data_IF_930666153406
#
_entry.id   IF_930666153406
#
_cell.length_a   1.000
_cell.length_b   1.000
_cell.length_c   1.000
_cell.angle_alpha   90.00
_cell.angle_beta   90.00
_cell.angle_gamma   90.00
#
_symmetry.space_group_name_H-M   'P 1'
#
loop_
_entity.id
_entity.type
_entity.pdbx_description
1 polymer ?
#
# COMPACT_ATOMS: atom_id res chain seq x y z
N UNK A 1 -0.43 -37.05 -11.84
CA UNK A 1 0.35 -36.45 -10.49
C UNK A 1 0.54 -35.14 -10.50
N UNK A 2 0.05 -34.20 -10.48
CA UNK A 2 0.29 -32.61 -10.52
C UNK A 2 0.06 -32.30 -9.15
N UNK A 3 1.54 -32.09 -8.77
CA UNK A 3 2.07 -31.50 -7.24
C UNK A 3 1.06 -29.82 -7.44
N UNK A 4 0.56 -29.44 -6.73
CA UNK A 4 -0.16 -27.83 -6.17
C UNK A 4 1.12 -27.25 -5.39
N UNK A 5 1.77 -26.30 -5.86
CA UNK A 5 2.53 -25.17 -5.19
C UNK A 5 1.62 -24.64 -4.15
N UNK A 6 2.51 -24.19 -2.85
CA UNK A 6 2.31 -23.47 -1.56
C UNK A 6 1.39 -22.62 -1.58
N UNK A 7 1.02 -22.65 -0.13
CA UNK A 7 -0.18 -21.60 -0.51
C UNK A 7 0.24 -19.98 -0.22
N UNK A 8 -0.46 -19.33 -0.43
CA UNK A 8 -0.63 -18.02 -2.08
C UNK A 8 -1.37 -17.29 -1.07
N UNK A 9 -0.85 -16.62 0.46
CA UNK A 9 -1.50 -15.52 1.14
C UNK A 9 -1.48 -14.11 -0.58
N UNK A 10 -2.48 -13.49 -0.10
CA UNK A 10 -2.30 -11.83 -0.72
C UNK A 10 -1.26 -11.54 -0.13
N UNK A 11 0.05 -11.37 -0.56
CA UNK A 11 0.70 -10.79 0.34
C UNK A 11 0.94 -9.38 0.11
N UNK A 12 0.12 -9.12 0.70
CA UNK A 12 0.44 -7.23 0.61
C UNK A 12 1.38 -6.98 1.17
N UNK A 13 2.53 -6.15 0.59
CA UNK A 13 3.38 -5.94 1.82
C UNK A 13 3.75 -4.62 2.49
N UNK A 14 2.45 -4.14 2.57
CA UNK A 14 2.12 -2.49 2.98
C UNK A 14 2.83 -2.85 4.36
N UNK A 15 3.27 -3.25 5.13
CA UNK A 15 4.22 -2.99 6.18
C UNK A 15 4.87 -2.08 6.04
N UNK A 16 5.49 -1.73 4.66
CA UNK A 16 6.58 -0.89 4.77
C UNK A 16 5.90 0.67 3.51
N UNK A 17 4.11 0.42 2.96
CA UNK A 17 4.35 1.42 2.42
C UNK A 17 3.86 2.83 2.86
N UNK A 18 3.63 2.72 4.31
CA UNK A 18 3.05 3.88 5.12
C UNK A 18 4.34 4.42 5.12
N UNK A 19 5.09 3.36 5.71
CA UNK A 19 6.60 3.48 6.38
C UNK A 19 7.17 4.41 5.40
N UNK A 20 7.21 3.81 3.69
CA UNK A 20 8.02 4.10 2.61
C UNK A 20 7.66 5.48 2.08
N UNK A 21 5.96 6.04 1.99
CA UNK A 21 6.06 7.16 1.52
C UNK A 21 6.57 8.09 2.85
N UNK A 22 5.94 7.87 4.39
CA UNK A 22 6.85 8.48 5.34
C UNK A 22 8.61 8.22 5.22
N UNK A 23 8.86 7.36 5.03
CA UNK A 23 10.62 7.26 4.79
C UNK A 23 11.05 8.26 3.67
N UNK A 24 10.00 8.73 2.22
CA UNK A 24 10.78 9.29 1.40
C UNK A 24 10.57 10.75 2.15
N UNK A 25 9.71 11.29 3.17
CA UNK A 25 9.20 12.32 3.98
C UNK A 25 10.55 12.35 4.96
N UNK A 26 10.61 11.45 5.57
CA UNK A 26 11.81 11.43 6.77
C UNK A 26 13.12 11.14 6.74
N UNK A 27 13.37 10.59 5.08
CA UNK A 27 14.70 11.04 4.27
C UNK A 27 15.10 12.30 4.11
N UNK A 28 14.37 12.73 3.59
CA UNK A 28 13.94 14.46 3.37
C UNK A 28 14.44 15.21 4.65
N UNK A 29 14.36 14.81 5.34
CA UNK A 29 14.42 15.00 7.20
C UNK A 29 15.93 14.77 7.69
N UNK A 30 16.51 13.65 7.72
CA UNK A 30 17.41 12.86 7.66
C UNK A 30 18.95 13.38 7.09
N UNK A 31 18.70 14.57 6.06
CA UNK A 31 19.61 14.68 5.29
C UNK A 31 20.14 16.13 5.99
N UNK A 32 19.39 16.20 6.58
CA UNK A 32 20.09 17.84 7.62
C UNK A 32 21.04 17.59 8.64
N UNK A 33 21.06 16.32 9.57
CA UNK A 33 21.53 16.19 10.74
C UNK A 33 23.32 15.91 11.01
N UNK A 34 23.55 15.80 9.66
CA UNK A 34 25.18 15.93 9.01
C UNK A 34 25.57 17.17 9.19
N UNK A 35 25.77 17.90 10.34
CA UNK A 35 26.51 19.75 9.63
C UNK A 35 27.71 18.93 9.59
N UNK A 36 28.80 19.24 8.74
CA UNK A 36 30.00 19.12 7.93
C UNK A 36 30.75 20.43 8.45
N UNK A 37 30.10 20.93 9.92
CA UNK A 37 30.99 22.14 10.54
C UNK A 37 31.87 22.02 11.39
N UNK A 38 32.36 20.83 12.02
CA UNK A 38 33.52 20.31 12.91
C UNK A 38 34.85 19.17 12.55
N UNK A 39 35.42 19.76 11.46
CA UNK A 39 36.72 19.09 11.50
C UNK A 39 37.51 19.77 10.79
N UNK A 40 38.12 21.30 11.77
CA UNK A 40 38.90 21.86 11.76
C UNK A 40 40.29 21.14 12.67
N UNK A 41 41.31 20.53 12.02
CA UNK A 41 42.58 20.07 12.33
C UNK A 41 42.84 19.08 12.34
N UNK A 42 43.13 18.14 11.35
CA UNK A 42 44.09 17.20 10.61
C UNK A 42 44.14 17.69 9.86
N UNK A 43 46.10 17.44 9.35
CA UNK A 43 46.65 17.93 8.21
C UNK A 43 46.52 16.11 7.65
N UNK A 44 45.92 15.72 6.78
CA UNK A 44 46.02 14.40 5.35
C UNK A 44 46.82 15.28 4.19
N UNK A 45 48.42 14.46 4.10
CA UNK A 45 48.84 14.04 3.15
C UNK A 45 49.13 12.50 2.63
N UNK A 46 48.20 12.29 1.79
CA UNK A 46 47.99 10.82 1.82
C UNK A 46 46.76 10.65 0.66
N UNK A 47 47.06 9.74 -0.43
CA UNK A 47 46.41 9.34 -1.95
C UNK A 47 45.29 8.09 -0.86
N UNK A 48 44.24 8.26 -0.52
CA UNK A 48 43.61 6.83 -0.76
C UNK A 48 42.75 6.62 -1.92
N UNK A 49 42.57 5.24 -1.47
CA UNK A 49 41.71 5.00 -3.53
C UNK A 49 39.93 4.20 -2.68
N UNK A 50 39.16 4.68 -3.94
CA UNK A 50 37.89 4.28 -3.53
C UNK A 50 37.27 2.45 -3.31
N UNK A 51 38.87 1.81 -3.23
CA UNK A 51 38.37 0.55 -3.19
C UNK A 51 38.26 0.26 -1.50
N UNK A 52 38.54 0.85 -0.60
CA UNK A 52 38.54 0.88 0.74
C UNK A 52 37.56 1.10 1.72
N UNK A 53 36.29 1.00 1.27
CA UNK A 53 35.08 0.99 2.06
C UNK A 53 34.74 -0.12 1.89
N UNK A 54 34.13 -0.63 3.92
CA UNK A 54 33.77 -2.21 3.88
C UNK A 54 32.36 -1.78 3.34
N UNK A 55 31.90 -3.16 2.95
CA UNK A 55 30.51 -3.54 2.20
C UNK A 55 30.18 -4.12 3.76
N UNK A 56 28.38 -3.44 4.01
CA UNK A 56 28.17 -3.86 4.79
C UNK A 56 28.03 -3.19 6.48
N UNK A 57 27.58 -2.22 6.80
CA UNK A 57 26.67 -1.71 7.71
C UNK A 57 25.43 -0.85 7.94
N UNK A 58 25.47 0.18 6.13
CA UNK A 58 24.42 0.49 5.63
C UNK A 58 22.78 -0.10 6.19
N UNK A 59 22.58 -1.21 6.48
CA UNK A 59 21.65 -2.15 6.50
C UNK A 59 20.93 -2.39 7.86
N UNK A 60 21.66 -2.10 8.94
CA UNK A 60 21.23 -2.35 9.71
C UNK A 60 20.99 -0.57 10.57
N UNK A 61 21.12 0.18 9.98
CA UNK A 61 20.93 1.46 10.39
C UNK A 61 19.28 2.15 10.10
N UNK A 62 19.21 1.29 8.44
CA UNK A 62 17.78 1.46 8.20
C UNK A 62 16.99 0.93 8.98
N UNK A 63 17.13 -0.39 9.40
CA UNK A 63 16.04 -1.02 10.15
C UNK A 63 15.74 -0.98 11.57
N UNK A 64 17.18 0.13 12.17
CA UNK A 64 16.75 0.59 13.80
C UNK A 64 16.39 2.01 13.73
N UNK A 65 15.40 2.83 12.61
CA UNK A 65 14.57 3.66 12.75
C UNK A 65 13.00 3.01 12.78
N UNK A 66 12.70 1.89 12.24
CA UNK A 66 11.51 1.33 12.30
C UNK A 66 10.87 0.84 13.66
N UNK A 67 11.31 0.97 14.98
CA UNK A 67 10.95 0.73 15.81
C UNK A 67 10.53 2.18 16.72
N UNK A 68 9.28 2.56 16.52
CA UNK A 68 8.25 3.32 17.75
C UNK A 68 6.71 2.24 17.60
N UNK A 69 6.31 1.33 17.17
CA UNK A 69 5.21 0.41 17.14
C UNK A 69 5.60 -0.53 18.93
N UNK A 70 5.69 0.46 20.05
CA UNK A 70 5.02 -0.15 21.27
C UNK A 70 4.38 1.22 21.82
N UNK A 71 3.00 1.12 21.88
CA UNK A 71 2.33 2.06 22.39
C UNK A 71 1.44 2.60 21.80
N UNK A 72 0.10 1.83 21.24
CA UNK A 72 -1.11 2.11 20.69
C UNK A 72 -2.08 2.40 22.37
N UNK A 73 -1.41 3.92 22.26
CA UNK A 73 -2.28 4.41 23.64
C UNK A 73 -2.48 5.86 23.15
N UNK A 74 -3.28 6.53 22.50
CA UNK A 74 -2.78 8.11 22.19
C UNK A 74 -2.24 9.11 22.25
N UNK A 75 -1.18 8.74 21.23
CA UNK A 75 -0.38 9.23 21.06
C UNK A 75 -1.11 11.09 20.38
N UNK A 76 -0.85 11.99 21.29
CA UNK A 76 -1.64 13.20 20.63
C UNK A 76 -0.29 13.72 19.65
N UNK A 77 -1.15 13.71 18.13
CA UNK A 77 -0.13 14.38 17.78
C UNK A 77 0.20 15.44 17.87
N UNK A 78 1.71 15.87 17.86
CA UNK A 78 2.40 16.79 18.04
C UNK A 78 1.87 18.29 17.19
N UNK A 79 1.65 19.34 18.36
CA UNK A 79 1.04 20.37 17.77
C UNK A 79 1.47 20.75 16.40
N UNK A 80 3.52 20.78 17.00
CA UNK A 80 4.86 21.04 15.64
C UNK A 80 4.05 20.25 13.76
N UNK A 81 3.56 19.23 14.37
CA UNK A 81 3.47 18.57 12.71
C UNK A 81 2.00 19.17 12.01
N UNK A 82 1.12 19.60 12.45
CA UNK A 82 -0.18 20.09 12.05
C UNK A 82 0.45 21.26 10.65
N UNK A 83 1.16 21.86 11.00
CA UNK A 83 1.80 22.90 10.06
C UNK A 83 3.54 23.01 10.42
N UNK A 84 4.17 21.83 9.37
CA UNK A 84 5.54 21.93 9.15
C UNK A 84 6.23 23.16 8.82
N UNK A 85 7.58 23.58 9.19
CA UNK A 85 8.08 24.87 8.48
C UNK A 85 8.90 24.46 7.47
N UNK A 86 8.98 24.17 6.06
CA UNK A 86 9.32 23.64 5.16
C UNK A 86 10.38 24.72 4.28
N UNK A 87 11.12 24.88 4.95
CA UNK A 87 12.55 25.56 4.42
C UNK A 87 13.33 25.05 3.05
N UNK A 88 13.35 23.92 2.83
CA UNK A 88 13.90 23.55 1.46
C UNK A 88 13.04 23.92 0.18
N UNK A 89 13.15 24.01 -0.49
CA UNK A 89 12.81 24.65 -1.80
C UNK A 89 12.26 23.35 -2.76
N UNK A 90 11.32 23.74 -3.62
CA UNK A 90 10.40 22.60 -4.14
C UNK A 90 11.58 21.90 -5.16
N UNK A 91 12.23 22.32 -5.79
CA UNK A 91 13.58 22.07 -6.98
C UNK A 91 14.39 20.90 -5.92
N UNK A 92 14.47 21.43 -4.34
CA UNK A 92 15.54 20.60 -3.69
C UNK A 92 14.79 19.16 -3.36
N UNK A 93 14.20 19.22 -2.92
CA UNK A 93 12.48 17.59 -3.02
C UNK A 93 11.99 17.21 -3.96
N UNK A 94 12.55 17.76 -5.11
CA UNK A 94 12.30 16.56 -6.57
C UNK A 94 13.66 15.89 -6.12
N UNK A 95 14.31 17.21 -6.33
CA UNK A 95 15.83 16.13 -6.89
C UNK A 95 16.37 15.36 -5.76
N UNK A 96 15.89 15.16 -4.74
CA UNK A 96 16.47 14.07 -3.40
C UNK A 96 15.10 13.34 -3.83
N UNK A 97 13.77 13.42 -3.67
CA UNK A 97 13.34 12.11 -4.09
C UNK A 97 13.44 11.44 -5.35
N UNK A 98 13.99 11.93 -6.60
CA UNK A 98 14.09 11.50 -7.37
C UNK A 98 15.76 10.58 -7.51
N UNK A 99 16.67 11.26 -6.49
CA UNK A 99 17.45 10.43 -6.55
C UNK A 99 17.07 9.34 -5.35
N UNK A 100 16.86 9.47 -4.43
CA UNK A 100 16.32 8.20 -3.94
C UNK A 100 15.47 6.68 -4.35
N UNK A 101 14.66 7.25 -5.47
CA UNK A 101 13.93 6.28 -6.61
C UNK A 101 14.89 6.10 -7.42
N UNK A 102 15.81 6.63 -7.58
CA UNK A 102 17.21 6.05 -8.07
C UNK A 102 17.84 4.89 -7.48
N UNK A 103 18.61 4.85 -6.09
CA UNK A 103 18.81 4.20 -5.27
C UNK A 103 18.26 2.89 -5.03
N UNK A 104 16.88 3.12 -5.11
CA UNK A 104 15.84 2.00 -4.77
C UNK A 104 15.65 0.98 -6.33
N UNK A 105 15.69 1.95 -7.47
CA UNK A 105 15.61 1.13 -8.96
C UNK A 105 17.30 0.70 -8.81
N UNK A 106 18.36 0.98 -8.32
CA UNK A 106 19.23 -0.01 -8.65
C UNK A 106 19.50 -0.72 -8.25
N UNK A 107 18.98 -1.61 -7.46
CA UNK A 107 18.88 -2.48 -6.25
C UNK A 107 17.50 -3.07 -6.68
N UNK A 108 16.99 -2.90 -8.02
CA UNK A 108 16.20 -4.15 -8.36
C UNK A 108 16.79 -4.99 -8.91
N UNK A 109 16.59 -6.60 -8.69
CA UNK A 109 17.40 -7.43 -10.00
C UNK A 109 17.03 -7.29 -10.71
N UNK A 110 17.92 -7.21 -11.98
CA UNK A 110 17.74 -6.71 -13.87
C UNK A 110 16.63 -7.67 -14.63
N UNK A 111 16.71 -9.09 -13.85
CA UNK A 111 15.85 -10.28 -14.68
C UNK A 111 14.87 -10.26 -14.34
N UNK A 112 14.15 -10.27 -12.96
CA UNK A 112 12.91 -10.16 -12.74
C UNK A 112 12.13 -8.86 -11.95
N UNK A 113 12.58 -7.75 -12.24
CA UNK A 113 12.92 -6.21 -11.74
C UNK A 113 11.88 -6.23 -10.15
N UNK A 114 12.38 -7.43 -9.48
CA UNK A 114 12.19 -7.32 -8.10
C UNK A 114 13.56 -7.02 -6.72
N UNK A 115 13.09 -7.14 -5.85
CA UNK A 115 14.11 -6.67 -5.18
C UNK A 115 14.37 -8.69 -4.21
N UNK A 116 15.72 -8.77 -4.71
CA UNK A 116 15.84 -10.47 -3.72
C UNK A 116 15.79 -9.99 -2.14
N UNK A 117 15.16 -11.43 -1.77
CA UNK A 117 14.49 -11.68 -0.65
C UNK A 117 13.86 -11.06 0.05
N UNK A 118 13.24 -10.23 -0.66
CA UNK A 118 12.19 -9.16 0.10
C UNK A 118 10.85 -9.43 -0.39
N UNK A 119 9.77 -9.10 0.16
CA UNK A 119 8.51 -9.43 -0.06
C UNK A 119 7.78 -8.33 -1.56
N UNK A 120 7.12 -9.68 -2.31
CA UNK A 120 7.29 -8.50 -3.24
C UNK A 120 6.01 -7.75 -3.34
N UNK A 121 5.53 -6.99 -2.35
CA UNK A 121 4.22 -5.86 -1.96
C UNK A 121 5.62 -4.75 -2.35
N UNK A 122 6.89 -4.73 -1.44
CA UNK A 122 8.11 -3.77 -1.39
C UNK A 122 7.98 -3.15 -2.65
N UNK A 123 7.92 -4.26 -4.05
CA UNK A 123 8.48 -4.32 -5.50
C UNK A 123 7.28 -3.46 -5.60
N UNK A 124 5.82 -3.55 -5.56
CA UNK A 124 4.80 -2.97 -5.91
C UNK A 124 4.95 -1.22 -5.45
N UNK A 125 5.20 -1.07 -4.28
CA UNK A 125 5.32 -0.10 -3.38
C UNK A 125 6.44 1.03 -4.47
N UNK A 126 6.79 0.45 -4.68
CA UNK A 126 8.16 1.31 -5.64
C UNK A 126 7.68 1.52 -6.96
N UNK A 127 6.91 0.75 -7.87
CA UNK A 127 6.61 1.07 -8.63
C UNK A 127 5.40 1.73 -8.90
N UNK A 128 4.36 2.13 -7.63
CA UNK A 128 3.83 3.41 -7.27
C UNK A 128 4.36 4.27 -6.72
N UNK A 129 5.50 3.93 -6.21
CA UNK A 129 5.87 5.38 -5.56
C UNK A 129 6.06 6.08 -7.60
N UNK A 130 7.20 5.40 -8.31
CA UNK A 130 7.42 5.66 -9.20
C UNK A 130 6.63 6.57 -10.15
N UNK A 131 5.32 6.39 -10.38
CA UNK A 131 4.34 6.95 -11.19
C UNK A 131 3.67 8.16 -10.25
N UNK A 132 3.60 7.94 -8.60
CA UNK A 132 3.02 9.51 -8.34
C UNK A 132 4.51 10.63 -7.93
N UNK A 133 5.44 10.20 -8.04
CA UNK A 133 6.56 10.98 -8.51
C UNK A 133 6.53 11.76 -10.07
N UNK A 134 5.50 10.98 -11.01
CA UNK A 134 5.82 11.42 -12.60
C UNK A 134 4.49 12.73 -12.24
N UNK A 135 3.26 12.18 -11.15
CA UNK A 135 2.06 12.72 -11.26
C UNK A 135 2.43 14.24 -10.34
N UNK A 136 3.25 14.21 -9.69
CA UNK A 136 3.64 15.39 -8.58
C UNK A 136 5.04 16.35 -8.82
N UNK A 137 5.19 15.83 -9.89
CA UNK A 137 6.08 16.55 -10.55
C UNK A 137 5.69 17.02 -12.26
N UNK A 138 4.60 16.56 -12.47
CA UNK A 138 4.43 16.53 -14.32
C UNK A 138 5.27 15.63 -15.01
N UNK A 139 5.94 15.30 -14.78
CA UNK A 139 6.92 14.63 -15.47
C UNK A 139 6.56 12.93 -16.04
N UNK A 140 7.69 12.47 -17.24
CA UNK A 140 7.03 11.06 -17.37
C UNK A 140 8.83 10.51 -17.07
N UNK A 141 9.16 10.54 -16.25
CA UNK A 141 10.59 10.28 -16.00
C UNK A 141 10.60 8.83 -16.15
N UNK A 142 9.70 7.93 -15.25
CA UNK A 142 9.70 6.72 -15.13
C UNK A 142 9.11 5.57 -15.92
N UNK A 143 8.36 6.33 -16.48
CA UNK A 143 6.99 5.69 -17.69
C UNK A 143 7.91 4.36 -18.08
N UNK A 144 9.01 4.59 -19.11
CA UNK A 144 9.74 3.73 -20.00
C UNK A 144 10.06 2.36 -18.42
N UNK A 145 10.41 2.36 -17.60
CA UNK A 145 11.06 1.87 -16.80
C UNK A 145 9.62 0.79 -16.09
N UNK A 146 8.78 1.56 -16.01
CA UNK A 146 7.50 0.47 -15.89
C UNK A 146 6.84 -0.44 -16.80
N UNK A 147 7.20 0.31 -18.20
CA UNK A 147 6.55 -0.52 -19.15
C UNK A 147 7.23 -1.79 -19.25
N UNK A 148 8.74 -1.56 -18.97
CA UNK A 148 9.74 -2.90 -18.78
C UNK A 148 9.63 -3.58 -17.74
N UNK A 149 9.11 -2.98 -16.07
CA UNK A 149 9.17 -3.47 -15.45
C UNK A 149 8.01 -4.99 -15.01
N UNK A 150 6.58 -4.01 -15.55
CA UNK A 150 5.77 -4.85 -15.21
C UNK A 150 5.64 -6.51 -16.16
N UNK A 151 5.81 -5.97 -17.03
CA UNK A 151 6.20 -7.60 -18.14
C UNK A 151 7.49 -8.69 -17.62
N UNK A 152 8.36 -7.73 -16.68
CA UNK A 152 9.36 -8.57 -16.08
C UNK A 152 8.89 -9.36 -14.95
N UNK A 153 8.51 -8.87 -14.06
CA UNK A 153 7.43 -9.03 -12.80
C UNK A 153 6.83 -10.47 -13.36
N UNK A 154 6.32 -10.32 -14.20
CA UNK A 154 5.62 -11.78 -14.58
C UNK A 154 5.85 -13.09 -15.11
N UNK A 155 7.24 -12.77 -15.26
CA UNK A 155 8.25 -13.51 -15.48
C UNK A 155 8.72 -14.58 -14.57
N UNK A 156 9.00 -13.82 -13.52
CA UNK A 156 9.30 -13.86 -12.51
C UNK A 156 8.34 -14.77 -11.15
N UNK A 157 6.91 -13.70 -11.71
CA UNK A 157 6.35 -14.24 -10.22
C UNK A 157 5.11 -14.49 -11.42
N UNK A 158 4.39 -15.52 -11.48
CA UNK A 158 3.25 -15.93 -12.04
C UNK A 158 2.26 -15.15 -11.21
N UNK A 159 0.98 -14.44 -12.10
CA UNK A 159 -0.17 -14.04 -11.43
C UNK A 159 -0.20 -12.83 -10.56
N UNK A 160 0.81 -12.10 -10.81
CA UNK A 160 1.66 -11.50 -10.08
C UNK A 160 0.27 -9.85 -10.08
N UNK A 161 -0.33 -10.01 -10.96
CA UNK A 161 -1.70 -9.17 -11.75
C UNK A 161 -2.92 -9.31 -10.32
N UNK A 162 -2.85 -10.55 -10.13
CA UNK A 162 -3.90 -11.14 -8.95
C UNK A 162 -3.66 -10.29 -7.48
N UNK A 163 -2.19 -9.60 -7.39
CA UNK A 163 -2.03 -8.74 -6.04
C UNK A 163 -2.78 -7.52 -6.31
N UNK A 164 -3.64 -6.78 -5.35
CA UNK A 164 -3.94 -5.77 -4.83
C UNK A 164 -3.25 -4.37 -4.79
N UNK A 165 -1.64 -4.87 -4.49
CA UNK A 165 -0.74 -3.80 -4.46
C UNK A 165 -0.20 -3.49 -5.84
N UNK A 166 -0.12 -4.41 -6.88
CA UNK A 166 0.29 -4.51 -8.20
C UNK A 166 -0.92 -3.72 -9.14
N UNK A 167 -2.04 -4.10 -8.70
CA UNK A 167 -3.24 -3.50 -9.18
C UNK A 167 -3.47 -1.62 -9.08
N UNK A 168 -2.47 -1.61 -7.83
CA UNK A 168 -2.84 0.16 -7.19
C UNK A 168 -1.45 0.52 -8.10
N UNK A 169 -0.40 0.19 -8.33
CA UNK A 169 0.74 0.85 -8.75
C UNK A 169 0.44 0.90 -10.38
N UNK A 170 -0.14 -0.24 -11.00
CA UNK A 170 -0.98 0.16 -12.11
C UNK A 170 -2.08 0.99 -12.28
N UNK A 171 -2.74 1.29 -11.53
CA UNK A 171 -4.00 2.62 -11.58
C UNK A 171 -3.24 3.83 -11.91
N UNK A 172 -2.01 4.23 -10.48
CA UNK A 172 -1.38 5.03 -10.73
C UNK A 172 -0.62 5.05 -11.57
N UNK A 173 0.20 4.28 -12.34
CA UNK A 173 1.02 4.55 -13.71
C UNK A 173 -0.13 4.90 -14.70
N UNK A 174 -1.21 4.37 -15.05
CA UNK A 174 -2.51 4.77 -15.76
C UNK A 174 -2.75 6.16 -15.86
N UNK A 175 -2.76 6.65 -14.69
CA UNK A 175 -3.26 8.05 -14.55
C UNK A 175 -2.17 8.48 -15.04
N UNK A 176 -1.06 8.56 -14.62
CA UNK A 176 0.05 9.24 -14.82
C UNK A 176 0.57 9.46 -16.21
N UNK A 177 0.42 8.27 -16.94
CA UNK A 177 0.67 7.99 -18.77
C UNK A 177 0.14 7.97 -19.47
N UNK A 178 -1.54 7.73 -19.13
CA UNK A 178 -2.69 7.02 -19.77
C UNK A 178 -2.25 5.68 -20.51
N UNK A 179 -1.37 5.28 -20.58
CA UNK A 179 -0.84 4.01 -21.61
C UNK A 179 -2.41 2.82 -20.87
N UNK A 180 -2.45 2.32 -21.71
CA UNK A 180 -4.13 1.73 -21.54
C UNK A 180 -3.37 -0.32 -20.67
N UNK A 181 -2.15 -0.71 -21.04
CA UNK A 181 -1.38 -1.31 -20.66
C UNK A 181 -1.27 -1.42 -19.01
N UNK A 182 -1.10 -0.24 -18.49
CA UNK A 182 -1.18 -0.48 -17.05
C UNK A 182 -2.55 -0.21 -16.82
N UNK A 183 -3.84 0.22 -17.38
CA UNK A 183 -5.01 0.33 -16.98
C UNK A 183 -5.86 -1.33 -17.07
N UNK A 184 -4.97 -2.23 -17.86
CA UNK A 184 -5.58 -3.65 -17.94
C UNK A 184 -4.86 -4.55 -17.02
N UNK A 185 -3.77 -4.16 -16.14
CA UNK A 185 -3.14 -4.74 -15.31
C UNK A 185 -4.17 -4.47 -13.89
N UNK A 186 -4.22 -3.15 -14.04
CA UNK A 186 -4.85 -2.70 -12.52
C UNK A 186 -6.24 -3.06 -12.58
N UNK A 187 -7.01 -3.59 -13.72
CA UNK A 187 -8.47 -3.89 -13.74
C UNK A 187 -8.73 -5.72 -13.52
N UNK A 188 -7.33 -6.54 -14.20
CA UNK A 188 -7.22 -7.56 -13.71
C UNK A 188 -7.03 -7.76 -12.38
N UNK A 189 -6.31 -7.18 -11.60
CA UNK A 189 -6.01 -7.32 -10.36
C UNK A 189 -7.20 -6.89 -9.44
N UNK A 190 -8.64 -6.23 -9.61
CA UNK A 190 -9.44 -5.22 -9.54
C UNK A 190 -11.08 -6.86 -9.57
N UNK A 191 -10.70 -7.42 -11.04
CA UNK A 191 -11.60 -8.70 -10.86
C UNK A 191 -11.33 -9.81 -10.49
N UNK A 192 -9.68 -9.89 -10.15
CA UNK A 192 -9.42 -10.74 -8.54
C UNK A 192 -9.83 -10.14 -7.30
N UNK A 193 -9.34 -9.22 -7.28
CA UNK A 193 -9.79 -8.48 -5.82
C UNK A 193 -11.30 -8.71 -5.09
N UNK A 194 -12.32 -8.53 -6.56
CA UNK A 194 -13.43 -8.93 -6.32
C UNK A 194 -14.10 -9.86 -6.10
N UNK A 195 -13.36 -11.25 -6.87
CA UNK A 195 -14.16 -12.29 -6.23
C UNK A 195 -13.76 -13.23 -5.05
N UNK A 196 -13.17 -12.25 -4.17
CA UNK A 196 -12.80 -12.15 -2.61
C UNK A 196 -13.53 -11.47 -1.55
N UNK A 197 -14.13 -10.61 -2.23
CA UNK A 197 -14.88 -9.48 -2.00
C UNK A 197 -16.54 -9.73 -1.79
N UNK A 198 -17.04 -9.64 -0.61
CA UNK A 198 -18.06 -10.35 -0.14
C UNK A 198 -19.19 -8.83 -0.80
N UNK A 199 -19.88 -9.96 -1.69
CA UNK A 199 -21.45 -8.99 -2.49
C UNK A 199 -22.69 -8.92 -1.44
N UNK A 200 -23.66 -8.23 -1.61
CA UNK A 200 -25.03 -8.61 -0.79
C UNK A 200 -25.47 -9.56 -1.09
N UNK A 201 -25.79 -10.03 -2.54
CA UNK A 201 -25.53 -11.07 -2.92
C UNK A 201 -25.27 -12.17 -1.60
N UNK A 202 -23.96 -12.60 -1.71
CA UNK A 202 -23.10 -13.08 -1.33
C UNK A 202 -23.63 -13.54 0.46
N UNK A 203 -23.78 -12.59 1.06
CA UNK A 203 -24.15 -11.87 2.22
C UNK A 203 -25.55 -13.10 2.57
N UNK A 204 -26.34 -12.62 1.78
CA UNK A 204 -27.53 -12.82 2.01
C UNK A 204 -27.81 -14.27 1.29
N UNK A 205 -27.05 -14.45 0.67
CA UNK A 205 -27.36 -16.39 0.27
C UNK A 205 -26.33 -17.13 1.44
N UNK A 206 -25.11 -16.55 2.18
CA UNK A 206 -24.61 -17.15 3.74
C UNK A 206 -23.85 -17.89 2.62
N UNK A 207 -23.06 -17.50 1.67
CA UNK A 207 -21.91 -18.00 0.78
C UNK A 207 -21.62 -17.21 -0.55
N UNK A 208 -20.06 -17.73 -0.68
CA UNK A 208 -19.25 -17.01 -1.81
C UNK A 208 -18.55 -18.21 -2.69
N UNK A 209 -18.47 -18.12 -3.57
CA UNK A 209 -18.21 -18.87 -4.62
C UNK A 209 -16.55 -19.10 -4.23
N UNK A 210 -15.76 -18.33 -4.11
CA UNK A 210 -13.99 -18.69 -3.45
C UNK A 210 -13.68 -19.32 -1.99
N UNK A 211 -15.38 -19.31 -1.00
CA UNK A 211 -14.37 -20.03 0.24
C UNK A 211 -15.81 -20.96 0.49
N UNK A 212 -15.11 -21.97 1.21
CA UNK A 212 -15.84 -22.95 1.32
C UNK A 212 -15.96 -23.14 3.04
N UNK A 213 -17.12 -22.27 3.52
CA UNK A 213 -17.64 -22.00 4.98
C UNK A 213 -19.32 -21.34 4.87
N UNK A 214 -19.83 -21.77 5.63
CA UNK A 214 -21.10 -20.35 5.73
C UNK A 214 -20.71 -19.28 6.01
N UNK A 215 -21.38 -18.20 5.35
CA UNK A 215 -21.12 -17.04 5.92
C UNK A 215 -21.65 -16.24 6.93
N UNK A 216 -21.20 -15.63 7.36
CA UNK A 216 -22.39 -15.01 8.37
C UNK A 216 -23.06 -13.42 6.87
N UNK A 217 -24.28 -13.50 7.27
CA UNK A 217 -25.34 -12.15 6.71
C UNK A 217 -24.75 -11.36 7.11
N UNK A 218 -24.83 -10.97 8.69
CA UNK A 218 -24.52 -9.97 9.55
C UNK A 218 -23.78 -9.90 10.37
N UNK A 219 -23.31 -9.44 11.42
CA UNK A 219 -22.42 -9.02 12.36
C UNK A 219 -22.90 -7.60 12.89
N UNK A 220 -23.63 -8.08 14.28
CA UNK A 220 -23.84 -7.31 15.27
C UNK A 220 -25.41 -6.25 14.27
N UNK A 221 -26.06 -6.80 13.78
CA UNK A 221 -27.30 -6.63 12.63
C UNK A 221 -26.51 -6.15 11.43
N UNK A 222 -25.54 -5.73 11.42
CA UNK A 222 -25.11 -5.03 9.96
C UNK A 222 -24.46 -5.74 8.66
N UNK A 223 -24.49 -6.24 8.08
CA UNK A 223 -24.14 -6.91 6.55
C UNK A 223 -22.64 -7.08 6.86
N UNK A 224 -22.45 -8.09 6.53
CA UNK A 224 -21.00 -8.11 5.82
C UNK A 224 -20.51 -7.84 4.39
N UNK A 225 -21.35 -7.50 3.96
CA UNK A 225 -21.05 -6.92 2.23
C UNK A 225 -19.82 -5.99 2.31
N UNK A 226 -19.28 -5.76 1.31
CA UNK A 226 -17.61 -4.91 1.16
C UNK A 226 -16.66 -5.34 1.39
N UNK A 227 -16.27 -6.17 2.77
CA UNK A 227 -14.99 -7.07 3.23
C UNK A 227 -14.79 -8.23 2.56
N UNK A 228 -13.38 -8.08 2.86
CA UNK A 228 -12.03 -8.70 1.38
C UNK A 228 -11.35 -9.65 2.15
N UNK A 229 -11.69 -10.99 1.67
CA UNK A 229 -10.77 -12.16 2.34
C UNK A 229 -8.92 -11.19 1.93
N UNK A 230 -8.64 -11.62 3.04
CA UNK A 230 -6.80 -12.17 2.79
C UNK A 230 -6.16 -12.91 2.29
N UNK A 231 -6.66 -14.21 2.37
CA UNK A 231 -5.91 -14.97 2.20
C UNK A 231 -6.64 -15.79 1.01
N UNK A 232 -6.36 -16.64 0.13
CA UNK A 232 -6.76 -17.32 -1.14
C UNK A 232 -7.50 -18.90 -0.28
N UNK A 233 -6.80 -19.14 0.88
CA UNK A 233 -7.44 -20.56 1.29
C UNK A 233 -9.35 -20.26 1.68
N UNK A 234 -9.68 -21.25 1.24
CA UNK A 234 -10.88 -21.58 1.08
C UNK A 234 -11.80 -21.84 2.37
N UNK A 235 -10.88 -22.15 3.34
CA UNK A 235 -11.31 -22.61 4.59
C UNK A 235 -10.90 -21.17 5.88
N UNK A 236 -10.10 -20.44 5.01
CA UNK A 236 -9.80 -19.09 5.94
C UNK A 236 -10.82 -17.82 6.07
N UNK A 237 -11.75 -17.74 7.51
CA UNK A 237 -12.49 -16.59 7.03
C UNK A 237 -12.16 -15.04 7.22
N UNK A 238 -11.13 -14.78 7.34
CA UNK A 238 -10.78 -13.79 8.17
C UNK A 238 -10.99 -12.45 7.00
N UNK A 239 -11.47 -11.83 7.49
CA UNK A 239 -11.83 -10.17 6.65
C UNK A 239 -10.28 -8.87 7.18
N UNK A 240 -9.29 -8.82 6.34
CA UNK A 240 -8.41 -7.71 7.25
C UNK A 240 -8.96 -6.68 6.70
N UNK A 241 -8.22 -5.67 7.34
CA UNK A 241 -8.12 -4.50 6.89
C UNK A 241 -7.16 -4.11 5.97
N UNK A 242 -6.73 -5.00 5.37
CA UNK A 242 -5.33 -5.02 4.34
C UNK A 242 -5.85 -4.96 3.30
N UNK A 243 -6.66 -6.44 2.94
CA UNK A 243 -7.36 -6.84 2.36
C UNK A 243 -8.58 -5.98 1.57
N UNK A 244 -9.26 -5.76 2.85
CA UNK A 244 -10.62 -4.86 1.95
C UNK A 244 -9.92 -2.88 2.09
N UNK A 245 -8.98 -2.44 2.14
CA UNK A 245 -8.26 -1.75 2.35
C UNK A 245 -7.98 -1.37 1.09
N UNK A 246 -6.98 -2.14 0.46
CA UNK A 246 -6.32 -2.03 -0.79
C UNK A 246 -7.32 -2.16 -1.97
N UNK A 247 -8.47 -3.43 -1.97
CA UNK A 247 -9.75 -3.21 -2.69
C UNK A 247 -10.38 -1.97 -2.83
N UNK A 248 -10.35 -1.52 -1.66
CA UNK A 248 -11.51 0.04 -1.49
C UNK A 248 -10.15 0.71 -2.24
N UNK A 249 -9.05 1.12 -2.29
CA UNK A 249 -8.15 2.03 -2.95
C UNK A 249 -7.92 1.83 -4.38
N UNK A 250 -7.84 0.59 -4.92
CA UNK A 250 -7.48 -0.13 -6.30
C UNK A 250 -9.10 0.44 -6.97
N UNK A 251 -10.48 -0.21 -6.27
CA UNK A 251 -11.80 0.63 -6.51
C UNK A 251 -11.85 1.60 -6.91
N UNK A 252 -11.51 2.53 -5.75
CA UNK A 252 -11.53 4.58 -6.26
C UNK A 252 -10.79 4.73 -7.17
N UNK A 253 -9.58 4.45 -7.13
CA UNK A 253 -8.67 4.83 -8.24
C UNK A 253 -8.97 4.45 -9.54
N UNK A 254 -9.62 3.25 -10.05
CA UNK A 254 -10.19 2.88 -10.90
C UNK A 254 -11.47 3.62 -11.38
N UNK A 255 -12.20 4.30 -10.48
CA UNK A 255 -13.32 4.89 -10.29
C UNK A 255 -12.79 6.20 -11.08
N UNK A 256 -12.22 6.59 -10.13
CA UNK A 256 -11.45 7.95 -10.26
C UNK A 256 -11.39 8.31 -11.97
N UNK A 257 -10.28 6.95 -12.61
CA UNK A 257 -9.26 7.41 -13.80
C UNK A 257 -10.35 6.72 -14.97
N UNK A 258 -11.51 6.33 -14.85
CA UNK A 258 -12.33 5.34 -15.59
C UNK A 258 -14.19 6.43 -15.95
N UNK A 259 -14.28 7.11 -14.46
CA UNK A 259 -15.29 7.55 -13.89
C UNK A 259 -16.77 5.83 -14.31
N UNK A 260 -16.01 4.98 -14.44
CA UNK A 260 -17.13 3.87 -14.37
C UNK A 260 -17.83 3.44 -12.63
N UNK A 261 -18.98 4.12 -13.16
CA UNK A 261 -19.99 3.34 -11.18
C UNK A 261 -19.65 2.21 -11.02
N UNK A 262 -19.56 1.01 -11.54
CA UNK A 262 -19.18 -0.45 -10.65
C UNK A 262 -18.01 -0.50 -9.89
N UNK A 263 -16.58 0.33 -10.91
CA UNK A 263 -15.50 0.75 -9.48
C UNK A 263 -15.94 1.59 -7.79
N UNK A 264 -16.95 2.78 -8.59
CA UNK A 264 -16.96 3.59 -7.55
C UNK A 264 -18.06 3.00 -6.34
N UNK A 265 -18.99 1.95 -6.85
CA UNK A 265 -19.92 1.58 -5.87
C UNK A 265 -19.19 0.16 -5.07
N UNK A 266 -17.86 -0.40 -4.89
CA UNK A 266 -17.34 -1.35 -4.93
C UNK A 266 -16.65 -0.52 -3.98
N UNK A 267 -16.20 0.75 -4.31
CA UNK A 267 -15.56 1.16 -3.57
C UNK A 267 -16.29 1.80 -1.97
N UNK A 268 -17.48 2.08 -2.70
CA UNK A 268 -18.08 2.86 -1.43
C UNK A 268 -18.96 1.39 -0.61
N UNK A 269 -19.01 0.30 -1.05
CA UNK A 269 -19.06 -0.57 -0.33
C UNK A 269 -18.16 -1.17 0.90
N UNK A 270 -16.60 -1.67 0.23
CA UNK A 270 -15.85 -1.50 1.25
C UNK A 270 -15.47 -0.63 2.16
N UNK A 271 -15.87 0.96 1.96
CA UNK A 271 -15.70 1.68 2.87
C UNK A 271 -16.96 2.12 3.94
N UNK A 272 -17.93 1.47 3.55
CA UNK A 272 -19.18 1.58 4.60
C UNK A 272 -19.17 0.24 5.08
N UNK A 273 -18.17 -1.12 5.02
CA UNK A 273 -17.92 -2.47 5.78
C UNK A 273 -16.56 -1.60 6.81
N UNK A 274 -15.33 -1.06 6.74
CA UNK A 274 -14.86 -0.80 7.35
C UNK A 274 -15.75 0.19 8.62
N UNK A 275 -16.09 1.74 8.12
CA UNK A 275 -16.79 2.20 9.00
C UNK A 275 -17.30 1.52 10.24
N UNK A 276 -18.50 0.56 9.37
CA UNK A 276 -19.14 -0.53 9.75
C UNK A 276 -18.79 -1.12 11.58
N UNK A 277 -17.49 -1.86 10.90
CA UNK A 277 -17.15 -3.32 11.60
C UNK A 277 -15.67 -3.16 12.40
N UNK A 278 -15.17 -1.86 11.43
CA UNK A 278 -13.47 -2.10 11.73
C UNK A 278 -12.92 -0.90 12.84
N UNK A 279 -14.01 0.05 12.88
CA UNK A 279 -14.01 1.38 13.36
C UNK A 279 -14.08 0.96 14.98
N UNK A 280 -13.32 1.58 15.75
CA UNK A 280 -13.67 1.51 17.41
C UNK A 280 -13.85 2.65 17.54
N UNK A 281 -14.54 2.59 18.90
CA UNK A 281 -15.19 3.77 19.58
C UNK A 281 -14.21 5.06 20.01
N UNK A 282 -12.88 4.98 19.39
CA UNK A 282 -12.29 6.29 19.32
C UNK A 282 -11.63 6.29 17.99
N UNK A 283 -12.66 6.24 16.94
CA UNK A 283 -12.55 6.47 15.82
C UNK A 283 -11.45 5.45 14.86
N UNK A 284 -10.35 4.24 15.79
CA UNK A 284 -9.54 4.10 14.88
C UNK A 284 -9.41 2.94 14.66
N UNK A 285 -9.10 1.95 13.31
CA UNK A 285 -9.34 0.87 12.33
C UNK A 285 -8.51 0.14 12.99
N UNK A 286 -9.28 -1.01 12.88
CA UNK A 286 -8.91 -2.64 13.49
C UNK A 286 -8.65 -3.51 12.39
N UNK A 287 -7.52 -4.42 12.85
CA UNK A 287 -7.04 -5.24 11.81
C UNK A 287 -8.23 -6.10 11.24
N UNK A 288 -8.79 -6.73 11.82
CA UNK A 288 -9.77 -7.73 11.60
C UNK A 288 -10.93 -8.45 12.10
N UNK A 289 -12.17 -8.87 11.16
CA UNK A 289 -13.43 -9.52 11.83
C UNK A 289 -13.38 -10.84 10.99
N UNK A 290 -13.82 -12.28 11.67
CA UNK A 290 -14.49 -12.92 11.04
C UNK A 290 -15.35 -12.83 9.98
N UNK A 291 -15.86 -13.65 8.95
CA UNK A 291 -16.93 -13.76 8.13
C UNK A 291 -17.61 -15.32 8.29
N UNK A 292 -16.93 -16.17 9.36
CA UNK A 292 -17.58 -17.57 9.14
C UNK A 292 -19.14 -17.36 9.96
N UNK A 293 -20.21 -17.97 10.31
CA UNK A 293 -21.28 -17.66 10.57
C UNK A 293 -20.92 -18.56 11.79
N UNK A 294 -21.84 -18.03 13.10
CA UNK A 294 -22.05 -18.26 14.47
C UNK A 294 -20.11 -17.93 14.95
N UNK A 295 -19.51 -17.37 14.54
CA UNK A 295 -18.23 -16.97 15.09
C UNK A 295 -18.52 -15.58 15.56
N UNK A 296 -17.88 -15.31 16.88
CA UNK A 296 -18.44 -14.46 17.86
C UNK A 296 -18.88 -12.79 17.09
N UNK A 297 -18.49 -13.02 15.62
CA UNK A 297 -18.02 -10.86 15.31
C UNK A 297 -16.99 -9.92 15.79
N UNK A 298 -16.02 -10.71 16.90
CA UNK A 298 -14.78 -10.25 17.56
C UNK A 298 -13.93 -10.08 16.51
N UNK A 299 -13.51 -8.34 16.83
CA UNK A 299 -12.61 -7.71 15.80
C UNK A 299 -11.36 -7.72 16.61
N UNK A 300 -10.48 -8.00 15.65
CA UNK A 300 -9.19 -8.44 16.26
C UNK A 300 -8.53 -6.73 16.64
N UNK A 301 -8.80 -6.19 17.98
CA UNK A 301 -8.05 -5.14 18.44
C UNK A 301 -6.70 -4.37 18.35
N UNK A 302 -5.85 -5.55 17.21
CA UNK A 302 -4.75 -5.02 16.72
C UNK A 302 -4.34 -3.48 15.73
N UNK A 303 -4.04 -2.71 15.94
CA UNK A 303 -4.31 -1.39 15.08
C UNK A 303 -2.96 -1.24 14.84
N UNK A 304 -3.00 -1.48 14.09
CA UNK A 304 -1.32 -1.30 12.74
C UNK A 304 -1.76 0.25 12.27
N UNK A 305 -0.68 1.08 12.15
CA UNK A 305 -1.11 2.56 11.74
C UNK A 305 -0.94 2.60 9.82
N UNK A 306 -0.97 1.42 9.56
CA UNK A 306 -1.65 1.09 8.20
C UNK A 306 -3.01 0.99 8.08
N UNK A 307 -3.49 0.29 8.65
CA UNK A 307 -5.13 0.61 8.87
C UNK A 307 -5.72 1.71 8.51
N UNK A 308 -5.38 2.34 9.71
CA UNK A 308 -5.91 3.30 9.14
C UNK A 308 -5.56 4.69 7.75
N UNK A 309 -4.23 4.15 7.61
CA UNK A 309 -3.54 4.94 6.20
C UNK A 309 -4.67 4.52 5.43
N UNK A 310 -4.78 3.49 4.76
CA UNK A 310 -5.47 3.13 4.16
C UNK A 310 -6.97 3.05 3.56
N UNK A 311 -7.89 3.56 4.83
CA UNK A 311 -8.81 3.86 4.84
C UNK A 311 -8.78 5.46 4.92
N UNK A 312 -7.93 6.43 5.15
CA UNK A 312 -7.78 7.57 5.20
C UNK A 312 -7.48 8.40 3.94
N UNK A 313 -6.61 6.67 3.10
CA UNK A 313 -6.05 7.03 1.46
C UNK A 313 -7.61 6.82 0.32
N UNK A 314 -8.27 5.88 0.87
CA UNK A 314 -9.22 5.22 -0.03
C UNK A 314 -10.70 6.94 0.23
N UNK A 315 -10.47 7.06 1.34
CA UNK A 315 -11.92 8.17 1.48
C UNK A 315 -11.67 9.62 1.08
N UNK A 316 -10.02 9.74 0.99
CA UNK A 316 -9.37 10.68 0.07
C UNK A 316 -9.82 11.24 -1.00
N UNK A 317 -9.53 9.43 -1.79
CA UNK A 317 -10.04 9.74 -3.26
C UNK A 317 -11.34 9.75 -3.64
N UNK A 318 -12.37 8.81 -2.41
CA UNK A 318 -14.02 8.96 -2.94
C UNK A 318 -14.61 10.36 -2.39
N UNK A 319 -13.84 11.04 -1.38
CA UNK A 319 -13.91 12.43 -1.34
C UNK A 319 -14.18 13.61 -3.31
N UNK A 320 -12.99 13.00 -3.23
CA UNK A 320 -12.56 13.61 -4.47
C UNK A 320 -13.54 13.43 -5.74
N UNK A 321 -14.44 12.07 -5.71
CA UNK A 321 -14.70 11.76 -7.07
C UNK A 321 -16.04 12.03 -6.68
N UNK A 322 -16.63 12.29 -5.24
CA UNK A 322 -17.98 12.20 -4.96
C UNK A 322 -18.58 13.46 -4.49
N UNK A 323 -17.91 14.32 -4.60
CA UNK A 323 -17.64 15.74 -3.62
C UNK A 323 -18.62 15.23 -2.57
N UNK A 324 -18.56 14.21 -1.64
CA UNK A 324 -19.68 14.32 -0.65
C UNK A 324 -18.81 14.66 0.36
N UNK A 325 -19.95 15.78 1.66
CA UNK A 325 -19.05 16.26 2.68
C UNK A 325 -19.33 15.03 4.00
N UNK A 326 -20.16 13.65 3.95
CA UNK A 326 -19.88 13.23 4.72
C UNK A 326 -18.55 11.98 5.07
N UNK A 327 -18.37 11.44 3.46
CA UNK A 327 -17.16 11.34 3.21
C UNK A 327 -15.78 12.31 3.41
N UNK A 328 -15.66 13.70 3.21
CA UNK A 328 -14.75 14.48 3.78
C UNK A 328 -14.55 14.75 5.27
N UNK A 329 -15.82 14.28 6.25
CA UNK A 329 -15.74 14.86 7.97
C UNK A 329 -15.29 13.24 8.86
N UNK A 330 -15.03 12.25 7.75
CA UNK A 330 -14.19 11.16 8.28
C UNK A 330 -12.90 10.97 7.90
#
# INVERSE_FOLDING_TARGET
MATYPAQTTLDCGIVDDVVAFLSAIAAAKYARSYNWSNIRGIPFNGTASVSDLPKSPAMHLFASLVLSSLGAGAQAIPNSWRIPNITTSVADRVSLASAALGVAIDNLDATSAQYDGEAIGVTAALYAEMAEFDIATSQTKYEAALEKYFPLIETGQANFSNRADFGRAAARAYTAYKNPTFLDYAVQSWWFGQGYTISQADASAGTIATKDFPLSEVCQDITMAGGTFWVMDNSQPDIVMLGTGSFLILSALLAEATSNSMYLQAALESSDFVQAHLYNVQHIVQDSISARANDSCAVNSLSEPYDSGLMIHGLAILANITQNATTQNL
#
